data_IF_809471961046
#
_entry.id   IF_809471961046
#
_cell.length_a   1.000
_cell.length_b   1.000
_cell.length_c   1.000
_cell.angle_alpha   90.00
_cell.angle_beta   90.00
_cell.angle_gamma   90.00
#
_symmetry.space_group_name_H-M   'P 1'
#
loop_
_entity.id
_entity.type
_entity.pdbx_description
1 polymer ?
#
# COMPACT_ATOMS: atom_id res chain seq x y z
N UNK A 1 17.56 -15.08 -17.58
CA UNK A 1 18.31 -14.77 -16.23
C UNK A 1 19.24 -14.94 -15.27
N UNK A 2 19.45 -14.15 -14.88
CA UNK A 2 21.15 -13.97 -13.89
C UNK A 2 20.61 -15.22 -12.47
N UNK A 3 21.55 -15.14 -12.53
CA UNK A 3 21.43 -16.10 -11.21
C UNK A 3 20.96 -15.48 -9.71
N UNK A 4 20.96 -14.12 -9.72
CA UNK A 4 20.53 -12.84 -8.86
C UNK A 4 18.66 -12.85 -9.48
N UNK A 5 18.54 -13.28 -10.54
CA UNK A 5 17.17 -13.16 -10.83
C UNK A 5 16.39 -14.39 -10.79
N UNK A 6 17.46 -15.72 -11.05
CA UNK A 6 16.65 -16.84 -10.81
C UNK A 6 16.36 -16.68 -9.14
N UNK A 7 17.46 -16.50 -7.92
CA UNK A 7 17.44 -16.82 -6.51
C UNK A 7 15.76 -15.71 -6.23
N UNK A 8 15.84 -14.62 -6.71
CA UNK A 8 14.84 -13.48 -6.20
C UNK A 8 13.58 -14.41 -6.85
N UNK A 9 13.19 -14.88 -7.56
CA UNK A 9 11.98 -15.77 -8.32
C UNK A 9 11.79 -16.83 -7.27
N UNK A 10 12.50 -17.38 -6.57
CA UNK A 10 12.89 -18.92 -6.32
C UNK A 10 12.34 -17.84 -4.63
N UNK A 11 12.64 -16.86 -4.04
CA UNK A 11 12.31 -16.23 -2.86
C UNK A 11 11.27 -15.90 -2.83
N UNK A 12 11.03 -15.31 -3.97
CA UNK A 12 9.36 -14.77 -4.18
C UNK A 12 8.27 -15.80 -3.84
N UNK A 13 8.41 -17.30 -3.73
CA UNK A 13 7.63 -18.73 -4.50
C UNK A 13 8.15 -18.91 -2.65
N UNK A 14 8.87 -18.27 -1.93
CA UNK A 14 8.91 -18.88 -0.52
C UNK A 14 9.91 -19.95 -0.48
N UNK A 15 10.51 -20.30 -1.33
CA UNK A 15 11.67 -21.38 -1.43
C UNK A 15 13.28 -20.63 -0.57
N UNK A 16 13.88 -21.32 0.52
CA UNK A 16 14.68 -21.19 1.32
C UNK A 16 15.82 -21.36 0.35
N UNK A 17 16.62 -20.21 0.39
CA UNK A 17 18.22 -19.84 -0.01
C UNK A 17 19.38 -19.63 0.95
N UNK A 18 18.47 -19.47 2.35
CA UNK A 18 19.36 -19.41 3.15
C UNK A 18 19.67 -17.06 3.39
N UNK A 19 20.55 -17.52 5.15
CA UNK A 19 20.84 -15.87 5.08
C UNK A 19 21.41 -15.24 3.85
N UNK A 20 22.07 -15.59 3.14
CA UNK A 20 22.93 -14.93 1.91
C UNK A 20 21.74 -14.41 0.82
N UNK A 21 20.49 -15.11 0.73
CA UNK A 21 19.05 -14.81 -0.08
C UNK A 21 19.77 -15.14 -1.50
N UNK A 22 19.38 -13.94 -2.17
CA UNK A 22 19.47 -13.30 -3.62
C UNK A 22 20.89 -13.47 -4.30
N UNK A 23 22.25 -13.43 -3.54
CA UNK A 23 23.84 -13.28 -3.21
C UNK A 23 24.08 -13.13 -4.77
N UNK A 24 23.68 -13.87 -6.14
CA UNK A 24 24.48 -13.76 -7.44
C UNK A 24 24.82 -14.95 -7.82
N UNK A 25 25.28 -16.23 -6.70
CA UNK A 25 25.60 -17.45 -6.34
C UNK A 25 25.04 -18.36 -6.28
N UNK A 26 25.58 -19.46 -7.26
CA UNK A 26 24.47 -20.77 -7.54
C UNK A 26 25.12 -21.86 -6.58
N UNK A 27 25.00 -21.39 -5.14
CA UNK A 27 25.47 -22.50 -4.29
C UNK A 27 24.26 -23.63 -4.07
N UNK A 28 25.04 -24.59 -2.96
CA UNK A 28 24.33 -25.26 -3.15
C UNK A 28 22.35 -25.46 -2.48
N UNK A 29 22.45 -24.31 -2.02
CA UNK A 29 21.26 -23.79 -1.08
C UNK A 29 20.26 -23.77 -2.65
N UNK A 30 20.87 -22.76 -3.13
CA UNK A 30 20.41 -22.01 -4.79
C UNK A 30 19.99 -23.58 -6.07
N UNK A 31 20.95 -24.39 -5.98
CA UNK A 31 20.54 -25.61 -6.55
C UNK A 31 19.78 -26.18 -5.70
N UNK A 32 19.46 -26.44 -4.61
CA UNK A 32 18.30 -27.31 -3.57
C UNK A 32 16.69 -26.35 -4.06
N UNK A 33 17.48 -25.58 -3.64
CA UNK A 33 15.88 -24.42 -4.37
C UNK A 33 15.14 -24.69 -5.61
N UNK A 34 16.08 -24.66 -6.55
CA UNK A 34 16.27 -24.60 -8.39
C UNK A 34 15.38 -26.40 -8.25
N UNK A 35 16.28 -27.16 -7.73
CA UNK A 35 15.37 -28.58 -7.76
C UNK A 35 14.07 -28.87 -7.26
N UNK A 36 13.58 -27.97 -6.24
CA UNK A 36 12.53 -27.75 -5.42
C UNK A 36 11.39 -27.18 -6.34
N UNK A 37 11.34 -25.80 -6.87
CA UNK A 37 10.74 -25.60 -7.91
C UNK A 37 10.49 -26.38 -8.85
N UNK A 38 11.81 -27.41 -9.61
CA UNK A 38 11.54 -28.00 -10.78
C UNK A 38 10.25 -29.16 -10.63
N UNK A 39 10.49 -29.55 -9.13
CA UNK A 39 9.73 -31.01 -8.77
C UNK A 39 8.17 -30.21 -8.63
N UNK A 40 7.86 -29.12 -7.94
CA UNK A 40 6.79 -28.52 -8.12
C UNK A 40 6.09 -28.48 -9.23
N UNK A 41 7.16 -27.87 -10.32
CA UNK A 41 6.57 -27.51 -11.59
C UNK A 41 6.25 -28.58 -12.42
N UNK A 42 6.47 -29.79 -12.28
CA UNK A 42 6.83 -30.66 -13.03
C UNK A 42 7.18 -31.03 -13.97
N UNK A 43 8.95 -30.32 -13.98
CA UNK A 43 10.14 -30.70 -14.14
C UNK A 43 11.03 -31.47 -14.46
N UNK A 44 11.78 -31.83 -14.73
CA UNK A 44 13.30 -32.52 -15.31
C UNK A 44 13.93 -31.95 -13.48
N UNK A 45 14.36 -32.34 -11.99
CA UNK A 45 14.59 -31.87 -11.52
C UNK A 45 16.04 -32.13 -11.17
N UNK A 46 16.95 -31.51 -11.96
CA UNK A 46 18.16 -31.86 -12.43
C UNK A 46 19.10 -30.82 -11.21
N UNK A 47 18.45 -29.26 -11.11
CA UNK A 47 19.21 -28.59 -9.73
C UNK A 47 19.36 -26.94 -10.89
N UNK A 48 19.49 -27.92 -12.18
CA UNK A 48 19.78 -26.42 -13.48
C UNK A 48 18.82 -25.62 -13.61
N UNK A 49 18.55 -24.37 -13.66
CA UNK A 49 18.09 -23.60 -14.38
C UNK A 49 18.05 -23.01 -15.77
N UNK A 50 17.58 -23.98 -16.54
CA UNK A 50 17.95 -23.99 -18.30
C UNK A 50 16.89 -23.59 -18.57
N UNK A 51 16.64 -23.26 -19.81
CA UNK A 51 16.01 -22.83 -20.65
C UNK A 51 14.17 -22.97 -20.01
N UNK A 52 14.30 -23.82 -19.85
CA UNK A 52 12.89 -24.36 -19.50
C UNK A 52 12.72 -24.12 -18.15
N UNK A 53 12.72 -24.53 -17.06
CA UNK A 53 12.73 -23.50 -16.14
C UNK A 53 13.11 -21.93 -15.39
N UNK A 54 14.07 -21.27 -16.62
CA UNK A 54 13.60 -20.19 -16.35
C UNK A 54 12.06 -19.92 -17.19
N UNK A 55 12.12 -20.24 -17.94
CA UNK A 55 10.52 -19.89 -18.97
C UNK A 55 9.62 -20.28 -17.51
N UNK A 56 9.82 -21.52 -16.59
CA UNK A 56 8.93 -21.52 -16.03
C UNK A 56 8.49 -20.85 -14.84
N UNK A 57 10.38 -19.98 -14.11
CA UNK A 57 10.30 -19.22 -13.36
C UNK A 57 9.47 -17.91 -13.35
N UNK A 58 9.60 -17.42 -15.27
CA UNK A 58 9.09 -16.46 -15.68
C UNK A 58 7.57 -16.47 -15.96
N UNK A 59 7.29 -17.87 -16.56
CA UNK A 59 5.43 -17.94 -16.59
C UNK A 59 4.87 -17.78 -15.28
N UNK A 60 5.64 -18.38 -13.94
CA UNK A 60 5.25 -17.81 -12.82
C UNK A 60 4.83 -16.74 -12.46
N UNK A 61 6.23 -15.83 -12.75
CA UNK A 61 6.29 -14.49 -12.50
C UNK A 61 5.45 -14.26 -13.06
N UNK A 62 5.24 -14.10 -14.27
CA UNK A 62 3.90 -13.68 -14.92
C UNK A 62 2.49 -13.88 -14.69
N UNK A 63 2.13 -15.64 -14.00
CA UNK A 63 0.90 -15.24 -13.83
C UNK A 63 0.42 -15.28 -12.42
N UNK A 64 1.31 -15.19 -11.48
CA UNK A 64 1.45 -14.72 -9.91
C UNK A 64 1.83 -13.15 -10.08
N UNK A 65 2.00 -12.46 -11.31
CA UNK A 65 2.14 -10.80 -11.21
C UNK A 65 0.75 -10.62 -11.89
N UNK A 66 0.15 -11.27 -12.73
CA UNK A 66 -1.46 -11.19 -13.05
C UNK A 66 -1.85 -11.65 -11.88
N UNK A 67 -1.77 -12.14 -11.09
CA UNK A 67 -2.67 -12.80 -9.56
C UNK A 67 -1.82 -12.49 -8.51
N UNK A 68 -0.67 -10.91 -8.69
CA UNK A 68 -0.21 -10.22 -7.43
C UNK A 68 -1.51 -9.27 -7.73
N UNK A 69 -2.13 -8.57 -6.48
CA UNK A 69 -3.41 -8.18 -6.20
C UNK A 69 -3.81 -6.54 -7.14
N UNK A 70 -5.20 -6.97 -7.51
CA UNK A 70 -5.84 -5.78 -7.80
C UNK A 70 -5.80 -4.17 -7.24
N UNK A 71 -4.62 -4.22 -5.96
CA UNK A 71 -4.37 -3.04 -5.29
C UNK A 71 -3.37 -2.18 -5.64
N UNK A 72 -3.18 -1.55 -5.54
CA UNK A 72 -1.93 -0.03 -5.84
C UNK A 72 -0.90 -0.43 -4.77
N UNK A 73 0.83 -0.42 -4.80
CA UNK A 73 1.98 -0.71 -3.81
C UNK A 73 1.93 -0.03 -3.00
N UNK A 74 0.83 1.45 -2.77
CA UNK A 74 0.68 2.38 -1.86
C UNK A 74 -0.22 2.08 -1.08
N UNK A 75 -0.93 1.36 -1.65
CA UNK A 75 -2.20 0.46 -0.93
C UNK A 75 -1.97 -0.54 -0.06
N UNK A 76 -1.03 -1.33 -0.48
CA UNK A 76 -0.48 -2.61 0.44
C UNK A 76 0.54 -2.09 1.50
N UNK A 77 0.92 -1.00 1.23
CA UNK A 77 1.39 -0.33 2.40
C UNK A 77 0.68 0.58 3.76
N UNK A 78 -0.22 0.44 3.45
CA UNK A 78 -1.05 1.55 3.54
C UNK A 78 -1.77 0.35 4.88
N UNK A 79 -2.09 -0.80 4.53
CA UNK A 79 -2.95 -1.77 4.92
C UNK A 79 -1.93 -2.14 5.88
N UNK A 80 -0.93 -2.29 5.87
CA UNK A 80 0.46 -2.81 6.29
C UNK A 80 0.53 -1.77 8.00
N UNK A 81 -0.07 -0.40 8.26
CA UNK A 81 0.27 0.35 9.32
C UNK A 81 -1.67 0.40 10.02
N UNK A 82 -2.11 -0.97 9.43
CA UNK A 82 -3.31 -1.00 10.35
C UNK A 82 -3.52 -1.00 11.74
N UNK A 83 -3.73 -0.38 12.62
CA UNK A 83 -3.75 -0.67 14.18
C UNK A 83 -2.89 0.26 14.85
N UNK A 84 -1.82 1.20 13.96
CA UNK A 84 -0.96 2.00 14.59
C UNK A 84 -1.96 3.30 15.19
N UNK A 85 -1.75 3.96 16.19
CA UNK A 85 -2.73 4.77 16.96
C UNK A 85 -1.49 5.52 17.72
N UNK A 86 -2.32 7.14 18.04
CA UNK A 86 -1.49 8.15 18.79
C UNK A 86 -1.06 6.91 20.35
N UNK A 87 0.17 7.89 20.69
CA UNK A 87 0.33 7.24 22.33
C UNK A 87 -0.50 7.31 23.13
N UNK A 88 -0.23 7.17 24.22
CA UNK A 88 -1.40 7.36 25.46
C UNK A 88 -0.89 8.33 26.66
N UNK A 89 -1.46 9.33 26.81
CA UNK A 89 -1.17 10.54 27.47
C UNK A 89 -0.47 11.82 26.88
N UNK A 90 0.44 11.83 27.20
CA UNK A 90 1.72 12.69 26.84
C UNK A 90 2.63 11.90 25.96
N UNK A 91 2.43 10.64 25.90
CA UNK A 91 3.61 9.79 25.12
C UNK A 91 3.12 10.27 23.78
N UNK A 92 4.36 10.21 22.69
CA UNK A 92 3.97 10.20 21.65
C UNK A 92 4.49 9.06 21.28
N UNK A 93 3.65 8.11 20.26
CA UNK A 93 3.52 6.97 19.44
C UNK A 93 5.07 7.53 18.02
N UNK A 94 5.97 6.39 18.50
CA UNK A 94 7.25 6.79 17.24
C UNK A 94 6.79 6.10 16.23
N UNK A 95 6.07 5.29 15.99
CA UNK A 95 5.29 5.08 14.44
C UNK A 95 4.80 6.00 13.94
N UNK A 96 3.61 7.04 14.39
CA UNK A 96 3.60 7.68 14.00
C UNK A 96 4.12 9.44 13.57
N UNK A 97 5.17 9.81 14.47
CA UNK A 97 6.30 10.23 14.37
C UNK A 97 7.55 9.61 12.78
N UNK A 98 7.79 8.46 12.42
CA UNK A 98 8.18 7.68 11.61
C UNK A 98 7.37 8.38 10.55
N UNK A 99 5.85 8.43 10.65
CA UNK A 99 4.78 8.52 9.35
C UNK A 99 5.23 10.12 8.86
N UNK A 100 5.45 11.11 9.73
CA UNK A 100 5.74 12.27 9.35
C UNK A 100 7.07 12.31 8.90
N UNK A 101 8.38 11.68 9.20
CA UNK A 101 9.79 12.09 9.01
C UNK A 101 9.51 11.65 7.58
N UNK A 102 8.82 10.26 6.99
CA UNK A 102 8.82 9.94 6.03
C UNK A 102 7.94 10.59 4.75
N UNK A 103 6.64 11.00 5.05
CA UNK A 103 6.54 12.00 4.39
C UNK A 103 7.29 13.13 4.15
N UNK A 104 8.52 13.66 4.76
CA UNK A 104 9.07 15.16 4.84
C UNK A 104 9.19 16.06 5.56
N UNK A 105 8.81 15.72 6.64
CA UNK A 105 8.27 16.26 7.72
C UNK A 105 9.15 16.15 9.23
N UNK A 106 10.38 15.74 9.15
CA UNK A 106 10.84 15.10 9.63
C UNK A 106 11.30 15.64 11.15
N UNK A 107 10.75 17.11 11.17
CA UNK A 107 10.66 18.15 12.52
C UNK A 107 9.67 17.85 13.14
N UNK A 108 8.13 17.18 12.90
CA UNK A 108 7.31 16.96 13.99
C UNK A 108 7.91 15.38 14.86
N UNK A 109 7.91 16.08 15.91
CA UNK A 109 7.54 14.80 16.88
C UNK A 109 6.87 14.73 17.42
N UNK A 110 4.96 15.18 17.89
CA UNK A 110 4.26 15.22 18.32
C UNK A 110 3.40 14.09 17.52
N UNK A 111 2.96 13.51 17.96
CA UNK A 111 1.70 12.97 17.28
C UNK A 111 0.44 13.11 17.67
N UNK A 112 0.07 14.03 18.50
CA UNK A 112 -1.20 15.69 18.56
C UNK A 112 -1.26 16.05 17.33
N UNK A 113 -0.64 16.52 16.35
CA UNK A 113 -0.46 16.69 15.38
C UNK A 113 -1.27 16.03 14.35
N UNK A 114 -2.22 16.28 13.82
CA UNK A 114 -3.19 15.89 12.59
C UNK A 114 -2.10 14.83 11.48
N UNK A 115 -2.03 13.74 11.68
CA UNK A 115 -1.29 12.97 10.67
C UNK A 115 -2.01 12.26 9.43
N UNK A 116 -3.03 12.30 9.13
CA UNK A 116 -3.97 11.59 7.96
C UNK A 116 -3.37 11.94 6.32
N UNK A 117 -2.75 12.99 6.50
CA UNK A 117 -2.34 13.82 5.09
C UNK A 117 -0.65 13.26 5.03
N UNK A 118 -0.20 13.22 6.54
CA UNK A 118 1.60 12.80 6.69
C UNK A 118 1.19 11.34 6.25
N UNK A 119 0.67 10.66 6.97
CA UNK A 119 0.51 8.75 6.46
C UNK A 119 0.45 8.84 4.79
N UNK A 120 -0.46 9.08 4.22
CA UNK A 120 -0.91 9.25 2.97
C UNK A 120 0.43 9.58 2.51
N UNK A 121 1.03 10.74 2.62
CA UNK A 121 2.11 10.93 2.01
C UNK A 121 2.95 9.79 2.12
N UNK A 122 3.11 9.51 3.62
CA UNK A 122 4.42 8.77 3.62
C UNK A 122 4.21 7.60 3.02
N UNK A 123 3.05 7.17 3.00
CA UNK A 123 2.91 5.45 1.62
C UNK A 123 3.10 6.02 0.33
N UNK A 124 2.68 6.81 -0.32
CA UNK A 124 3.32 7.54 -1.59
C UNK A 124 4.45 7.35 -1.71
N UNK A 125 5.61 8.31 -0.90
CA UNK A 125 6.85 8.22 -0.88
C UNK A 125 7.42 6.61 -0.88
N UNK A 126 7.51 6.52 0.33
CA UNK A 126 7.59 4.49 0.05
C UNK A 126 7.15 4.03 -1.10
N UNK A 127 5.76 4.01 -1.83
CA UNK A 127 6.04 3.19 -2.77
C UNK A 127 6.09 3.85 -4.23
N UNK A 128 7.09 4.97 -3.82
CA UNK A 128 8.14 5.78 -4.74
C UNK A 128 7.31 6.76 -5.72
N UNK A 129 6.40 7.27 -5.06
CA UNK A 129 5.57 8.37 -5.81
C UNK A 129 5.80 9.73 -5.15
N UNK A 130 5.55 11.02 -5.33
CA UNK A 130 5.64 12.10 -5.07
C UNK A 130 4.41 12.83 -4.31
N UNK A 131 4.21 12.49 -2.77
CA UNK A 131 3.17 13.54 -2.44
C UNK A 131 2.53 15.03 -2.65
N UNK A 132 1.74 15.42 -2.30
CA UNK A 132 1.52 16.41 -2.25
C UNK A 132 2.13 17.90 -1.55
N UNK A 133 3.25 17.28 -0.40
CA UNK A 133 3.80 18.10 0.19
C UNK A 133 3.19 18.85 0.88
N UNK A 134 2.50 18.78 1.64
CA UNK A 134 1.93 19.77 2.75
C UNK A 134 0.52 18.20 3.50
N UNK A 135 0.82 19.06 4.87
CA UNK A 135 -0.29 18.70 5.59
C UNK A 135 -1.57 18.40 5.60
N UNK A 136 -2.04 19.21 5.28
CA UNK A 136 -3.46 19.73 4.85
C UNK A 136 -4.25 18.99 4.02
N UNK A 137 -4.84 18.22 4.41
CA UNK A 137 -6.11 17.25 3.92
C UNK A 137 -6.19 17.31 2.29
N UNK A 138 -6.53 18.37 2.47
CA UNK A 138 -7.53 19.27 1.33
C UNK A 138 -6.84 19.44 0.20
N UNK A 139 -5.00 19.78 0.74
CA UNK A 139 -3.93 19.45 -0.57
C UNK A 139 -3.94 18.87 -1.67
N UNK A 140 -4.70 17.43 -1.26
CA UNK A 140 -4.49 16.17 -2.41
C UNK A 140 -5.80 16.58 -3.78
N UNK A 141 -6.73 17.64 -2.86
CA UNK A 141 -7.63 18.00 -4.40
C UNK A 141 -7.26 18.33 -5.54
N UNK A 142 -6.03 18.86 -5.78
CA UNK A 142 -5.50 19.43 -7.02
C UNK A 142 -4.41 18.65 -7.15
N UNK A 143 -3.75 17.33 -6.44
CA UNK A 143 -2.87 16.64 -6.74
C UNK A 143 -3.54 15.28 -7.63
N UNK A 144 -2.05 15.29 -8.79
CA UNK A 144 -2.19 14.30 -9.60
C UNK A 144 -3.41 14.03 -10.61
N UNK A 145 -3.90 12.70 -10.92
CA UNK A 145 -5.35 12.88 -11.70
C UNK A 145 -6.12 12.87 -11.25
N UNK A 146 -7.41 13.68 -11.38
CA UNK A 146 -8.84 13.54 -10.65
C UNK A 146 -9.67 12.51 -11.34
N UNK A 147 -10.60 11.85 -10.73
CA UNK A 147 -11.33 10.73 -10.67
C UNK A 147 -12.71 10.99 -10.81
N UNK A 148 -13.50 10.71 -11.48
CA UNK A 148 -15.21 10.81 -11.47
C UNK A 148 -15.85 10.27 -10.78
N UNK A 149 -15.11 8.66 -10.22
CA UNK A 149 -15.49 7.81 -9.63
C UNK A 149 -14.76 7.23 -8.41
N UNK A 150 -14.83 6.65 -7.26
CA UNK A 150 -13.89 6.01 -6.58
C UNK A 150 -13.08 4.83 -7.17
N UNK A 151 -11.80 4.91 -6.91
CA UNK A 151 -10.88 3.21 -7.48
C UNK A 151 -10.14 2.79 -6.28
N UNK A 152 -10.26 1.88 -6.23
CA UNK A 152 -9.34 1.07 -5.05
C UNK A 152 -8.07 1.42 -4.84
N UNK A 153 -7.34 1.93 -4.02
CA UNK A 153 -6.54 3.03 -3.59
C UNK A 153 -6.09 4.38 -3.95
N UNK A 154 -7.55 4.68 -4.57
CA UNK A 154 -7.45 6.14 -4.97
C UNK A 154 -6.91 6.85 -3.70
N UNK A 155 -6.80 8.19 -3.39
CA UNK A 155 -6.44 9.08 -2.21
C UNK A 155 -7.90 9.72 -2.61
N UNK A 156 -9.10 9.49 -1.70
CA UNK A 156 -9.75 10.63 -1.22
C UNK A 156 -9.60 11.84 -0.08
N UNK A 157 -10.02 12.98 -0.47
CA UNK A 157 -10.31 14.40 0.59
C UNK A 157 -11.74 13.77 1.03
N UNK A 158 -12.26 14.57 2.07
CA UNK A 158 -13.22 14.81 2.26
C UNK A 158 -13.56 15.86 3.36
N UNK A 159 -14.38 16.59 3.31
CA UNK A 159 -14.61 18.03 4.33
C UNK A 159 -14.64 17.41 5.65
N UNK A 160 -14.15 18.40 6.58
CA UNK A 160 -14.49 18.14 7.75
C UNK A 160 -14.39 19.62 8.80
N UNK A 161 -15.29 19.82 10.23
CA UNK A 161 -15.80 20.88 10.35
C UNK A 161 -16.41 22.07 9.14
N UNK A 162 -16.09 23.06 9.83
CA UNK A 162 -17.34 24.10 9.32
C UNK A 162 -16.52 25.30 8.04
N UNK A 163 -14.98 24.84 8.24
CA UNK A 163 -14.17 25.94 7.29
C UNK A 163 -13.40 25.23 6.21
N UNK A 164 -13.57 25.86 5.00
CA UNK A 164 -13.46 25.51 3.67
C UNK A 164 -11.65 24.48 3.91
N UNK A 165 -10.72 25.18 4.49
CA UNK A 165 -9.17 24.76 4.88
C UNK A 165 -9.47 22.97 5.11
N UNK A 166 -10.34 22.83 6.36
CA UNK A 166 -10.32 21.13 6.83
C UNK A 166 -10.80 20.54 6.46
N UNK A 167 -10.32 19.02 6.27
CA UNK A 167 -10.65 17.75 5.95
C UNK A 167 -10.14 16.65 6.34
N UNK A 168 -10.60 15.78 6.00
CA UNK A 168 -9.77 14.34 6.16
C UNK A 168 -9.21 13.45 4.56
N UNK A 169 -8.15 12.56 4.93
CA UNK A 169 -8.20 12.24 3.80
C UNK A 169 -7.41 10.53 3.71
N UNK A 170 -7.35 9.94 3.02
CA UNK A 170 -6.92 8.59 3.20
C UNK A 170 -6.92 7.53 1.74
N UNK A 171 -6.92 6.34 2.06
CA UNK A 171 -7.28 5.92 0.65
C UNK A 171 -8.60 4.85 0.40
N UNK A 172 -9.22 4.81 -0.84
CA UNK A 172 -10.26 4.09 -0.88
C UNK A 172 -9.82 2.71 -0.82
N UNK A 173 -11.01 1.69 0.11
CA UNK A 173 -10.61 0.81 0.33
C UNK A 173 -11.76 -0.29 -0.41
N UNK A 174 -12.94 0.88 -0.52
CA UNK A 174 -14.46 -0.29 -0.86
C UNK A 174 -15.31 1.57 -1.18
N UNK A 175 -16.78 1.33 -1.69
CA UNK A 175 -17.51 2.32 -1.90
C UNK A 175 -19.31 1.56 -2.17
N UNK A 176 -20.48 1.95 -1.32
CA UNK A 176 -21.58 2.09 -1.86
C UNK A 176 -22.15 2.74 -2.31
N UNK A 177 -23.52 2.96 -2.96
CA UNK A 177 -24.15 4.12 -3.27
C UNK A 177 -23.93 5.06 -2.27
N UNK A 178 -24.07 4.74 -1.16
CA UNK A 178 -24.21 6.00 -0.01
C UNK A 178 -22.90 6.08 0.76
N UNK A 179 -22.06 5.55 0.45
CA UNK A 179 -20.82 5.30 1.77
C UNK A 179 -19.49 5.07 0.72
N UNK A 180 -18.44 5.55 1.56
CA UNK A 180 -17.34 5.02 0.63
C UNK A 180 -16.59 4.70 2.06
N UNK A 181 -15.84 3.80 2.26
CA UNK A 181 -14.63 3.08 2.97
C UNK A 181 -13.37 3.75 2.66
N UNK A 182 -12.68 4.37 3.64
CA UNK A 182 -11.60 4.65 4.01
C UNK A 182 -10.94 4.28 4.88
N UNK A 183 -9.73 3.22 4.35
CA UNK A 183 -8.33 3.18 5.14
C UNK A 183 -6.90 4.76 5.20
N UNK A 184 -7.21 5.08 6.72
CA UNK A 184 -6.55 6.72 7.01
C UNK A 184 -6.37 6.84 8.05
N UNK A 185 -5.42 7.75 8.42
CA UNK A 185 -4.89 8.07 9.91
C UNK A 185 -5.83 8.57 10.77
N UNK A 186 -5.68 8.56 11.87
CA UNK A 186 -6.15 10.05 12.69
C UNK A 186 -8.18 9.66 13.17
N UNK A 187 -8.10 8.35 12.46
CA UNK A 187 -9.70 7.54 12.48
C UNK A 187 -9.71 7.28 14.10
N UNK A 188 -10.38 7.77 15.42
CA UNK A 188 -10.61 7.57 16.47
C UNK A 188 -9.41 7.71 16.80
N UNK A 189 -7.87 8.28 16.80
CA UNK A 189 -6.33 8.44 17.06
C UNK A 189 -6.39 7.48 16.11
N UNK A 190 -6.05 7.04 15.35
CA UNK A 190 -5.46 5.56 14.76
C UNK A 190 -5.50 5.06 12.95
N UNK A 191 -4.69 4.53 12.67
CA UNK A 191 -5.03 4.23 11.32
C UNK A 191 -5.54 2.33 11.34
N UNK A 192 -6.87 3.16 10.38
CA UNK A 192 -7.75 2.10 10.63
C UNK A 192 -8.60 2.09 9.38
N UNK A 193 -9.67 1.29 9.10
CA UNK A 193 -10.66 1.66 8.29
C UNK A 193 -12.40 2.12 8.85
N UNK A 194 -12.36 3.19 8.45
CA UNK A 194 -13.57 3.68 8.52
C UNK A 194 -14.68 3.73 7.21
N UNK A 195 -16.03 4.25 7.56
CA UNK A 195 -17.04 3.99 6.28
C UNK A 195 -17.90 5.77 7.00
N UNK A 196 -17.74 6.39 5.73
CA UNK A 196 -18.13 7.66 5.78
C UNK A 196 -19.09 7.90 4.66
N UNK A 197 -19.96 8.75 4.84
CA UNK A 197 -20.84 9.35 3.85
C UNK A 197 -20.51 10.04 2.44
N UNK A 198 -21.07 9.08 1.52
CA UNK A 198 -20.45 9.63 0.15
C UNK A 198 -20.59 11.40 -0.32
N UNK A 199 -21.45 11.75 0.46
CA UNK A 199 -21.48 12.87 0.45
C UNK A 199 -20.37 13.96 1.12
N UNK A 200 -19.92 13.64 1.54
CA UNK A 200 -18.75 14.44 2.82
C UNK A 200 -17.33 14.37 1.63
N UNK A 201 -17.44 13.61 0.02
CA UNK A 201 -16.23 13.71 -0.36
C UNK A 201 -16.10 14.48 -1.22
N UNK A 202 -14.79 15.17 -1.56
CA UNK A 202 -14.34 16.11 -2.77
C UNK A 202 -14.01 16.28 -3.58
N UNK A 203 -13.27 15.20 -3.50
CA UNK A 203 -12.68 14.76 -4.63
C UNK A 203 -11.64 12.81 -4.51
N UNK A 204 -11.48 12.19 -5.61
CA UNK A 204 -11.00 11.47 -6.05
C UNK A 204 -9.71 11.33 -6.56
N UNK A 205 -8.53 11.38 -6.27
CA UNK A 205 -7.21 11.17 -6.95
C UNK A 205 -6.35 10.25 -7.01
N UNK A 206 -6.21 10.08 -8.12
CA UNK A 206 -5.05 8.85 -8.47
C UNK A 206 -3.57 9.53 -9.04
N UNK A 207 -2.30 8.80 -8.86
CA UNK A 207 -0.74 9.14 -8.76
C UNK A 207 -1.14 9.21 -10.47
N UNK A 208 -0.49 10.36 -10.79
CA UNK A 208 -0.14 10.97 -12.27
C UNK A 208 0.92 9.76 -13.48
N UNK A 209 2.03 9.52 -12.60
CA UNK A 209 2.87 8.48 -12.94
C UNK A 209 2.32 6.92 -13.01
N UNK A 210 1.05 7.10 -13.30
CA UNK A 210 1.01 5.54 -12.92
C UNK A 210 -0.43 5.46 -14.05
N UNK A 211 -0.63 4.36 -14.52
CA UNK A 211 -1.76 3.95 -15.50
C UNK A 211 -3.21 4.33 -14.66
N UNK A 212 -4.09 4.68 -15.48
CA UNK A 212 -5.34 5.46 -15.35
C UNK A 212 -5.97 3.92 -14.30
N UNK A 213 -6.51 4.08 -13.00
CA UNK A 213 -6.97 2.16 -12.65
C UNK A 213 -8.01 1.93 -13.80
N UNK A 214 -8.21 0.34 -13.85
CA UNK A 214 -9.23 -0.48 -14.37
C UNK A 214 -10.36 -0.28 -13.85
N UNK A 215 -11.40 -0.39 -14.79
CA UNK A 215 -12.88 -0.48 -13.89
C UNK A 215 -12.96 -1.64 -13.10
N UNK A 216 -13.24 -1.32 -11.93
CA UNK A 216 -13.51 -3.03 -10.73
C UNK A 216 -14.74 -2.63 -9.75
N UNK A 217 -15.34 -3.59 -9.74
CA UNK A 217 -16.27 -3.42 -8.35
C UNK A 217 -15.65 -3.50 -7.16
N UNK A 218 -15.79 -2.04 -6.27
CA UNK A 218 -15.16 -2.17 -5.21
C UNK A 218 -16.18 -2.65 -3.93
N UNK A 219 -15.54 -3.55 -3.21
CA UNK A 219 -16.68 -3.94 -1.68
C UNK A 219 -17.38 -3.02 -1.23
N UNK A 220 -18.64 -3.15 -1.36
CA UNK A 220 -19.70 -2.20 -0.84
C UNK A 220 -19.91 -2.67 0.67
N UNK A 221 -19.45 -3.35 1.27
CA UNK A 221 -19.18 -3.74 2.68
C UNK A 221 -17.60 -4.16 3.61
N UNK A 222 -16.66 -3.69 4.42
CA UNK A 222 -15.70 -4.27 5.07
C UNK A 222 -15.91 -4.48 6.47
N UNK A 223 -15.15 -5.74 6.56
CA UNK A 223 -15.29 -6.29 8.04
C UNK A 223 -14.40 -5.05 8.60
N UNK A 224 -14.85 -5.13 10.22
CA UNK A 224 -14.16 -3.96 11.22
C UNK A 224 -14.37 -2.92 10.22
N UNK A 225 -14.78 -2.37 9.56
CA UNK A 225 -15.02 -0.72 9.16
C UNK A 225 -15.90 -0.06 10.36
N UNK A 226 -14.98 0.81 11.32
CA UNK A 226 -16.01 1.98 11.74
C UNK A 226 -16.70 2.97 11.34
N UNK A 227 -17.69 3.33 11.95
CA UNK A 227 -19.16 4.35 11.59
C UNK A 227 -18.60 5.33 12.79
N UNK A 228 -18.66 6.37 12.03
CA UNK A 228 -19.06 7.80 12.76
C UNK A 228 -17.78 7.82 13.77
N UNK A 229 -16.51 7.42 13.40
CA UNK A 229 -15.53 8.02 13.98
C UNK A 229 -14.65 9.35 13.70
N UNK A 230 -14.51 10.09 15.01
CA UNK A 230 -14.10 11.46 15.19
C UNK A 230 -12.59 11.19 14.16
N UNK A 231 -12.34 12.02 13.78
CA UNK A 231 -11.15 12.72 13.05
C UNK A 231 -10.55 14.37 13.29
N UNK A 232 -9.37 13.67 13.49
CA UNK A 232 -8.23 15.18 14.03
C UNK A 232 -8.49 16.50 13.17
#
# INVERSE_FOLDING_TARGET
MTVAEIQRALLARGYDLGPSGADGDAGPRTIAAVTAFQRSAGLVADGIAGPKTQAALQKADISERREAPEKPGWLVLAEGEVGVREGAGSANNPRVVQLFADAGFSGIKQDSVAWCAAAVGAMLKRAGHKPSGSLAARSYESWGVGLKEPALGAIATKKRGNSSWQGHVGFVVGASPTQIFLLGGNQGDAWSIAAFSRKEFTAFRWPADMPLPAPHTLPTTIAGARSGVSEA
#
